data_IF_204863825859
#
_entry.id   IF_204863825859
#
_cell.length_a   1.000
_cell.length_b   1.000
_cell.length_c   1.000
_cell.angle_alpha   90.00
_cell.angle_beta   90.00
_cell.angle_gamma   90.00
#
_symmetry.space_group_name_H-M   'P 1'
#
loop_
_entity.id
_entity.type
_entity.pdbx_description
1 polymer ?
#
# COMPACT_ATOMS: atom_id res chain seq x y z
N UNK A 1 -3.34 7.42 42.71
CA UNK A 1 -3.61 6.33 42.29
C UNK A 1 -3.37 6.87 40.54
N UNK A 2 -2.62 5.35 40.62
CA UNK A 2 -1.70 5.52 38.99
C UNK A 2 -2.53 5.11 37.80
N UNK A 3 -2.93 5.99 37.12
CA UNK A 3 -3.79 6.29 35.65
C UNK A 3 -3.00 5.28 34.88
N UNK A 4 -3.74 3.71 34.75
CA UNK A 4 -3.10 2.85 33.76
C UNK A 4 -3.06 3.29 32.46
N UNK A 5 -1.94 3.42 31.33
CA UNK A 5 -1.41 3.99 30.19
C UNK A 5 -2.48 3.13 28.98
N UNK A 6 -3.13 3.71 28.51
CA UNK A 6 -3.82 3.32 27.41
C UNK A 6 -3.36 2.59 26.02
N UNK A 7 -2.55 1.68 25.89
CA UNK A 7 -1.73 1.35 24.77
C UNK A 7 -2.45 1.28 23.56
N UNK A 8 -1.84 1.92 22.42
CA UNK A 8 -2.83 1.83 21.13
C UNK A 8 -2.79 0.64 20.56
N UNK A 9 -4.13 0.33 19.83
CA UNK A 9 -4.26 -1.07 19.37
C UNK A 9 -3.19 -1.19 17.97
N UNK A 10 -2.21 -0.02 17.27
CA UNK A 10 -1.05 -0.27 16.51
C UNK A 10 0.14 -0.39 17.29
N UNK A 11 0.15 -0.03 18.57
CA UNK A 11 1.34 0.00 19.50
C UNK A 11 1.27 -1.67 19.83
N UNK A 12 0.25 -1.97 20.16
CA UNK A 12 0.20 -3.50 20.74
C UNK A 12 0.49 -4.33 19.09
N UNK A 13 -0.12 -4.10 18.07
CA UNK A 13 0.27 -4.80 17.12
C UNK A 13 1.89 -4.69 16.19
N UNK A 14 2.41 -3.66 16.88
CA UNK A 14 3.74 -3.28 16.99
C UNK A 14 3.26 -2.53 15.11
N UNK A 15 2.46 -2.09 15.01
CA UNK A 15 1.93 -1.47 13.32
C UNK A 15 2.44 0.17 13.77
N UNK A 16 3.44 0.68 12.66
CA UNK A 16 3.26 2.02 11.97
C UNK A 16 1.90 2.65 11.66
N UNK A 17 1.03 1.74 11.05
CA UNK A 17 -0.04 2.02 10.22
C UNK A 17 -1.06 2.52 11.08
N UNK A 18 -2.03 2.91 11.09
CA UNK A 18 -3.39 3.39 12.38
C UNK A 18 -4.04 2.57 12.13
N UNK A 19 -4.35 1.04 13.11
CA UNK A 19 -5.33 -0.27 13.22
C UNK A 19 -6.58 0.16 13.44
N UNK A 20 -6.74 1.36 14.56
CA UNK A 20 -7.98 1.96 14.88
C UNK A 20 -8.48 2.88 13.43
N UNK A 21 -8.13 3.45 12.68
CA UNK A 21 -8.23 4.42 11.49
C UNK A 21 -9.25 3.25 10.19
N UNK A 22 -8.37 1.80 10.01
CA UNK A 22 -8.60 0.57 9.51
C UNK A 22 -10.22 0.06 9.51
N UNK A 23 -9.78 0.37 11.22
CA UNK A 23 -11.59 -0.46 11.37
C UNK A 23 -12.71 0.32 11.08
N UNK A 24 -12.33 1.52 11.37
CA UNK A 24 -13.40 2.54 11.38
C UNK A 24 -13.90 2.62 9.38
N UNK A 25 -12.95 2.48 8.41
CA UNK A 25 -12.76 2.67 7.24
C UNK A 25 -13.85 1.57 6.63
N UNK A 26 -13.17 0.68 7.13
CA UNK A 26 -14.12 -1.26 7.27
C UNK A 26 -15.27 -0.66 8.00
N UNK A 27 -15.92 -0.25 8.42
CA UNK A 27 -16.88 -0.08 9.24
C UNK A 27 -17.82 0.87 7.74
N UNK A 28 -17.11 2.11 7.64
CA UNK A 28 -17.74 3.00 6.81
C UNK A 28 -18.07 2.07 5.30
N UNK A 29 -17.24 1.74 4.99
CA UNK A 29 -17.40 0.86 3.76
C UNK A 29 -18.47 -0.25 3.45
N UNK A 30 -19.09 -0.55 4.95
CA UNK A 30 -20.20 -1.76 4.45
C UNK A 30 -19.48 -2.97 4.14
N UNK A 31 -18.44 -3.30 4.17
CA UNK A 31 -18.16 -4.75 4.05
C UNK A 31 -17.98 -6.00 4.20
N UNK A 32 -19.02 -6.00 5.49
CA UNK A 32 -19.67 -7.03 6.41
C UNK A 32 -20.52 -6.67 7.44
N UNK A 33 -21.80 -7.08 7.74
CA UNK A 33 -22.56 -7.15 8.96
C UNK A 33 -21.95 -6.69 10.10
N UNK A 34 -20.41 -7.68 10.61
CA UNK A 34 -19.65 -7.71 11.39
C UNK A 34 -18.41 -8.15 10.68
N UNK A 35 -17.20 -7.16 11.49
CA UNK A 35 -16.04 -7.62 11.23
C UNK A 35 -15.21 -8.12 13.09
N UNK A 36 -14.15 -8.72 11.99
CA UNK A 36 -13.38 -9.49 13.23
C UNK A 36 -12.45 -8.27 13.73
N UNK A 37 -12.32 -8.76 14.99
CA UNK A 37 -11.19 -7.82 16.04
C UNK A 37 -9.65 -7.69 15.14
N UNK A 38 -9.50 -9.17 14.63
CA UNK A 38 -8.30 -8.66 13.63
C UNK A 38 -8.18 -8.69 12.48
N UNK A 39 -9.11 -8.24 12.10
CA UNK A 39 -9.14 -7.97 10.56
C UNK A 39 -8.63 -6.68 10.03
N UNK A 40 -8.75 -5.08 11.28
CA UNK A 40 -8.15 -4.19 10.65
C UNK A 40 -6.61 -4.12 11.10
N UNK A 41 -6.20 -4.98 11.92
CA UNK A 41 -4.96 -5.64 12.44
C UNK A 41 -4.18 -6.08 11.10
N UNK A 42 -4.72 -7.43 10.51
CA UNK A 42 -4.40 -7.84 9.30
C UNK A 42 -4.17 -6.74 7.94
N UNK A 43 -5.06 -6.08 7.61
CA UNK A 43 -5.11 -4.93 7.07
C UNK A 43 -4.41 -4.07 6.70
N UNK A 44 -4.06 -3.53 8.06
CA UNK A 44 -2.91 -2.47 8.35
C UNK A 44 -1.49 -2.80 8.00
N UNK A 45 -1.33 -4.57 8.92
CA UNK A 45 -0.16 -4.94 8.49
C UNK A 45 0.26 -5.06 6.89
N UNK A 46 -0.99 -5.58 5.75
CA UNK A 46 -0.24 -6.09 4.56
C UNK A 46 0.01 -4.40 4.27
N UNK A 47 -0.83 -4.02 4.04
CA UNK A 47 -0.30 -2.17 3.63
C UNK A 47 0.30 -1.55 4.01
N UNK A 48 0.90 -1.85 5.35
CA UNK A 48 2.50 -1.29 5.83
C UNK A 48 4.04 -2.47 5.38
N UNK A 49 3.30 -3.44 5.18
CA UNK A 49 4.31 -4.15 4.09
C UNK A 49 4.47 -3.79 2.51
N UNK A 50 3.37 -3.30 2.05
CA UNK A 50 3.02 -2.91 0.56
C UNK A 50 3.86 -1.49 0.67
N UNK A 51 3.75 -0.54 1.15
CA UNK A 51 4.11 0.71 1.46
C UNK A 51 6.00 0.41 1.72
N UNK A 52 6.37 -0.01 2.57
CA UNK A 52 7.52 -0.12 3.30
C UNK A 52 8.63 -1.14 1.79
N UNK A 53 7.19 -2.00 1.21
CA UNK A 53 8.88 -2.59 0.27
C UNK A 53 8.69 -1.89 -1.31
N UNK A 54 7.42 -0.76 -1.35
CA UNK A 54 7.20 0.25 -2.53
C UNK A 54 8.79 1.23 -2.13
N UNK A 55 8.52 1.89 -1.54
CA UNK A 55 9.61 3.06 -0.83
C UNK A 55 10.90 2.95 -0.45
N UNK A 56 11.07 1.38 0.03
CA UNK A 56 12.72 1.04 -0.21
C UNK A 56 13.05 0.46 -1.66
N UNK A 57 12.13 0.20 -2.38
CA UNK A 57 12.37 -0.22 -3.77
C UNK A 57 12.32 1.39 -4.50
N UNK A 58 11.35 2.28 -4.32
CA UNK A 58 12.12 3.58 -4.54
C UNK A 58 12.85 4.58 -4.06
N UNK A 59 13.16 4.39 -2.83
CA UNK A 59 14.53 4.90 -2.12
C UNK A 59 16.16 4.53 -2.24
N UNK A 60 16.10 2.94 -3.30
CA UNK A 60 17.12 2.32 -4.05
C UNK A 60 17.27 2.96 -5.32
N UNK A 61 16.40 3.58 -6.37
CA UNK A 61 16.61 3.94 -7.40
C UNK A 61 16.38 5.86 -7.49
N UNK A 62 15.94 6.04 -5.89
CA UNK A 62 16.42 7.62 -5.69
C UNK A 62 18.04 7.92 -5.53
N UNK A 63 18.69 7.03 -4.98
CA UNK A 63 19.81 7.13 -4.32
C UNK A 63 21.34 6.77 -5.81
N UNK A 64 19.87 5.79 -6.03
CA UNK A 64 21.04 5.34 -7.74
C UNK A 64 21.03 6.03 -8.81
N UNK A 65 20.13 7.55 -8.90
CA UNK A 65 20.00 8.83 -9.26
C UNK A 65 20.59 9.58 -8.57
N UNK A 66 21.18 9.76 -7.71
CA UNK A 66 21.74 10.50 -7.07
C UNK A 66 20.81 11.64 -6.54
N UNK A 67 19.72 11.14 -5.96
CA UNK A 67 18.39 12.31 -5.64
C UNK A 67 18.32 11.83 -4.11
N UNK A 68 18.47 12.97 -3.37
CA UNK A 68 18.09 12.49 -1.50
C UNK A 68 16.22 12.33 -1.42
N UNK A 69 15.61 12.77 -2.55
CA UNK A 69 14.09 12.85 -2.79
C UNK A 69 13.39 11.89 -3.56
N UNK A 70 12.70 10.59 -2.65
CA UNK A 70 12.01 10.30 -3.94
C UNK A 70 10.64 11.15 -4.45
N UNK A 71 10.70 10.34 -6.08
CA UNK A 71 9.56 11.14 -6.77
C UNK A 71 8.92 10.42 -7.20
N UNK A 72 7.79 10.63 -7.98
CA UNK A 72 6.87 10.02 -8.55
C UNK A 72 7.38 9.05 -10.29
N UNK A 73 8.60 9.55 -10.33
CA UNK A 73 9.30 8.91 -11.09
C UNK A 73 9.73 7.67 -10.59
N UNK A 74 10.89 7.92 -10.05
CA UNK A 74 11.46 6.86 -8.78
C UNK A 74 9.82 5.39 -8.49
N UNK A 75 9.03 5.76 -8.32
CA UNK A 75 8.03 5.30 -7.89
C UNK A 75 7.64 4.32 -9.27
N UNK A 76 7.23 5.17 -10.38
CA UNK A 76 6.85 4.41 -11.84
C UNK A 76 8.12 3.69 -12.16
N UNK A 77 9.18 3.63 -12.03
CA UNK A 77 10.32 2.74 -12.82
C UNK A 77 10.14 1.62 -11.45
N UNK A 78 10.17 1.48 -10.41
CA UNK A 78 10.18 0.57 -9.47
C UNK A 78 8.84 -0.01 -9.67
N UNK A 79 7.36 0.24 -10.32
CA UNK A 79 6.61 -0.43 -10.34
C UNK A 79 6.59 -0.92 -12.39
N UNK A 80 7.66 -0.76 -12.84
CA UNK A 80 7.60 -1.17 -14.18
C UNK A 80 8.73 -2.62 -14.17
N UNK A 81 10.13 -2.36 -12.97
CA UNK A 81 10.95 -2.44 -13.07
C UNK A 81 10.67 -4.27 -11.94
N UNK A 82 9.59 -4.33 -11.25
CA UNK A 82 9.06 -5.49 -10.19
C UNK A 82 7.40 -5.82 -11.20
N UNK A 83 7.86 -7.16 -11.63
CA UNK A 83 6.65 -7.82 -12.11
C UNK A 83 5.30 -7.97 -11.05
N UNK A 84 5.71 -8.58 -10.08
CA UNK A 84 4.54 -8.57 -8.88
C UNK A 84 3.91 -6.78 -8.39
N UNK A 85 4.17 -5.87 -8.35
CA UNK A 85 3.74 -4.46 -8.08
C UNK A 85 3.17 -4.23 -9.99
N UNK A 86 4.11 -4.45 -10.61
CA UNK A 86 3.45 -4.03 -12.06
C UNK A 86 1.72 -5.13 -12.01
N UNK A 87 1.82 -6.32 -11.68
CA UNK A 87 0.85 -6.50 -11.94
C UNK A 87 -0.39 -6.47 -10.67
N UNK A 88 0.02 -6.29 -9.62
CA UNK A 88 -0.66 -5.56 -8.31
C UNK A 88 -1.55 -4.41 -8.86
N UNK A 89 -0.80 -3.07 -9.70
CA UNK A 89 -1.45 -2.07 -9.84
C UNK A 89 -2.01 -2.05 -11.58
N UNK A 90 -1.57 -3.13 -12.55
CA UNK A 90 -1.81 -3.00 -13.50
C UNK A 90 -3.21 -2.78 -14.25
N UNK A 91 -4.37 -3.44 -13.17
CA UNK A 91 -5.73 -3.26 -13.43
C UNK A 91 -6.91 -2.11 -13.04
N UNK A 92 -5.48 -1.35 -12.68
CA UNK A 92 -6.34 0.29 -12.38
C UNK A 92 -5.97 1.89 -13.67
N UNK A 93 -5.08 1.38 -14.08
CA UNK A 93 -4.39 2.35 -15.25
C UNK A 93 -4.93 2.74 -16.78
N UNK A 94 -5.89 1.79 -16.76
CA UNK A 94 -6.87 1.85 -17.68
C UNK A 94 -8.38 1.79 -17.52
N UNK A 95 -8.96 2.93 -17.78
CA UNK A 95 -10.51 2.99 -18.44
C UNK A 95 -10.64 2.22 -19.13
N UNK A 96 -11.65 1.61 -19.17
CA UNK A 96 -12.33 0.26 -20.20
C UNK A 96 -12.24 0.53 -21.61
N UNK A 97 -12.19 1.65 -22.05
CA UNK A 97 -12.30 2.00 -23.83
C UNK A 97 -10.93 2.56 -24.40
N UNK A 98 -9.80 2.33 -23.84
CA UNK A 98 -8.38 2.79 -24.74
C UNK A 98 -8.04 1.31 -25.24
N UNK A 99 -8.73 0.87 -26.53
CA UNK A 99 -7.77 -0.10 -27.78
C UNK A 99 -6.65 -0.04 -27.71
N UNK A 100 -5.51 -0.75 -27.33
CA UNK A 100 -4.46 -0.66 -27.39
C UNK A 100 -4.30 -1.37 -28.95
N UNK A 101 -3.08 -0.41 -29.77
CA UNK A 101 -3.44 -0.48 -30.86
C UNK A 101 -2.42 -1.89 -31.16
N UNK A 102 -3.28 -2.23 -32.13
CA UNK A 102 -3.51 -3.95 -32.67
C UNK A 102 -1.58 -3.67 -33.58
N UNK A 103 -0.40 -4.57 -32.78
CA UNK A 103 0.82 -4.86 -33.03
C UNK A 103 0.46 -5.34 -34.81
N UNK A 104 0.97 -4.26 -35.53
CA UNK A 104 1.16 -4.66 -37.02
C UNK A 104 2.15 -6.00 -37.13
N UNK A 105 2.04 -7.04 -37.38
CA UNK A 105 2.64 -8.41 -37.84
C UNK A 105 3.62 -7.78 -39.14
N UNK A 106 4.57 -8.35 -38.83
CA UNK A 106 5.56 -7.92 -39.54
C UNK A 106 6.09 -9.65 -39.93
#
# INVERSE_FOLDING_TARGET
MSKKQTISRSTRAQLQFPVSRVDRFLRQGHYGQRLSSSAPVFLAGVLEYLTAKILDLAGREAHSNRKMRITPEHVGKVLEKNWHLYRLFEDNANPPDVEKPKKSKK
#
